data_IF_715499241201
#
_entry.id   IF_715499241201
#
_cell.length_a   1.000
_cell.length_b   1.000
_cell.length_c   1.000
_cell.angle_alpha   90.00
_cell.angle_beta   90.00
_cell.angle_gamma   90.00
#
_symmetry.space_group_name_H-M   'P 1'
#
loop_
_entity.id
_entity.type
_entity.pdbx_description
1 polymer ?
#
# COMPACT_ATOMS: atom_id res chain seq x y z
N UNK A 1 23.82 20.40 7.97
CA UNK A 1 23.41 21.16 9.33
C UNK A 1 21.76 20.49 9.06
N UNK A 2 21.06 19.30 8.81
CA UNK A 2 19.79 19.48 8.64
C UNK A 2 19.72 18.72 10.02
N UNK A 3 19.75 19.25 10.97
CA UNK A 3 19.23 19.14 12.38
C UNK A 3 17.71 19.20 12.68
N UNK A 4 17.10 18.11 12.64
CA UNK A 4 15.50 18.63 13.16
C UNK A 4 15.19 17.81 14.45
N UNK A 5 13.78 17.96 14.94
CA UNK A 5 12.98 17.39 15.77
C UNK A 5 11.22 17.23 15.13
N UNK A 6 11.00 16.18 15.06
CA UNK A 6 10.09 15.73 14.29
C UNK A 6 9.06 15.04 15.66
N UNK A 7 8.07 15.17 15.98
CA UNK A 7 6.45 14.79 16.88
C UNK A 7 5.60 14.80 16.16
N UNK A 8 5.63 13.47 16.16
CA UNK A 8 3.96 12.93 16.08
C UNK A 8 3.29 12.31 17.32
N UNK A 9 1.66 13.04 16.99
CA UNK A 9 0.85 12.23 18.15
C UNK A 9 -0.68 11.71 16.92
N UNK A 10 -0.31 10.37 16.62
CA UNK A 10 -1.67 10.17 16.02
C UNK A 10 -2.51 8.89 17.42
N UNK A 11 -3.73 9.07 17.04
CA UNK A 11 -4.81 8.62 18.16
C UNK A 11 -6.04 8.55 17.42
N UNK A 12 -6.76 7.24 17.04
CA UNK A 12 -8.48 6.82 17.24
C UNK A 12 -8.83 6.20 18.80
N UNK A 13 -10.03 6.88 18.37
CA UNK A 13 -11.03 6.65 18.92
C UNK A 13 -12.67 6.34 18.22
N UNK A 14 -13.20 5.03 18.67
CA UNK A 14 -14.32 4.32 17.73
C UNK A 14 -15.16 3.77 18.61
N UNK A 15 -16.70 3.58 18.39
CA UNK A 15 -17.34 2.67 18.99
C UNK A 15 -18.29 2.09 17.78
N UNK A 16 -18.87 1.12 17.98
CA UNK A 16 -19.74 0.03 16.84
C UNK A 16 -20.77 -0.29 17.39
N UNK A 17 -22.19 -0.67 16.79
CA UNK A 17 -22.90 -1.39 17.16
C UNK A 17 -22.85 -2.46 16.28
N UNK A 18 -23.71 -3.21 16.55
CA UNK A 18 -24.26 -4.60 15.70
C UNK A 18 -25.17 -4.69 16.02
N UNK A 19 -26.54 -5.35 15.15
CA UNK A 19 -27.69 -5.62 15.54
C UNK A 19 -28.22 -6.38 14.21
N UNK A 20 -28.73 -8.01 15.20
CA UNK A 20 -28.98 -8.91 14.18
C UNK A 20 -30.74 -9.33 14.18
N UNK A 21 -30.81 -8.74 13.01
CA UNK A 21 -32.35 -9.30 12.53
C UNK A 21 -32.76 -10.42 12.31
N UNK A 22 -33.69 -10.76 12.88
CA UNK A 22 -34.04 -12.73 11.50
C UNK A 22 -34.30 -12.32 10.49
N UNK A 23 -35.30 -11.22 10.15
CA UNK A 23 -35.15 -10.58 8.98
C UNK A 23 -35.52 -9.29 9.01
N UNK A 24 -35.02 -8.83 7.80
CA UNK A 24 -35.17 -7.25 7.51
C UNK A 24 -35.08 -7.44 5.82
N UNK A 25 -36.93 -7.08 5.70
CA UNK A 25 -37.27 -6.92 4.33
C UNK A 25 -37.56 -8.04 3.59
N UNK A 26 -36.35 -8.88 3.04
CA UNK A 26 -36.18 -10.43 2.11
C UNK A 26 -35.30 -11.47 3.09
N UNK A 27 -34.39 -11.16 3.80
CA UNK A 27 -33.59 -11.87 4.89
C UNK A 27 -33.19 -11.95 5.79
N UNK A 28 -32.37 -12.43 6.40
CA UNK A 28 -31.86 -12.12 7.72
C UNK A 28 -30.91 -10.90 7.57
N UNK A 29 -30.25 -10.33 8.36
CA UNK A 29 -30.02 -9.13 8.35
C UNK A 29 -28.62 -8.63 9.71
N UNK A 30 -27.94 -8.33 9.30
CA UNK A 30 -26.99 -7.19 10.41
C UNK A 30 -26.97 -5.99 10.18
N UNK A 31 -27.14 -5.61 10.87
CA UNK A 31 -26.68 -4.32 10.90
C UNK A 31 -25.80 -3.42 11.34
N UNK A 32 -24.90 -2.67 10.82
CA UNK A 32 -23.63 -2.14 11.42
C UNK A 32 -23.53 -0.56 11.86
N UNK A 33 -23.55 0.08 12.54
CA UNK A 33 -23.73 1.50 13.36
C UNK A 33 -22.49 2.01 14.12
N UNK A 34 -21.60 2.92 13.29
CA UNK A 34 -20.68 3.41 14.07
C UNK A 34 -20.31 4.84 13.65
N UNK A 35 -19.67 5.05 14.99
CA UNK A 35 -19.07 6.52 14.58
C UNK A 35 -17.44 6.22 14.86
N UNK A 36 -16.61 7.72 14.69
CA UNK A 36 -15.31 7.32 14.96
C UNK A 36 -14.32 8.74 14.68
N UNK A 37 -13.47 8.86 15.56
CA UNK A 37 -12.83 9.96 15.46
C UNK A 37 -11.24 9.69 15.17
N UNK A 38 -10.24 10.44 14.47
CA UNK A 38 -9.14 9.99 13.99
C UNK A 38 -8.49 11.52 14.55
N UNK A 39 -7.33 11.91 14.82
CA UNK A 39 -6.66 12.66 15.23
C UNK A 39 -5.62 12.63 14.83
N UNK A 40 -4.47 13.07 13.89
CA UNK A 40 -3.11 13.32 13.72
C UNK A 40 -2.34 14.59 13.54
N UNK A 41 -1.82 14.89 14.54
CA UNK A 41 -0.71 15.98 14.47
C UNK A 41 0.86 15.88 14.65
N UNK A 42 1.15 16.21 13.28
CA UNK A 42 2.32 16.44 13.32
C UNK A 42 3.59 18.00 13.73
N UNK A 43 4.68 17.68 14.15
CA UNK A 43 4.94 18.88 14.51
C UNK A 43 6.61 18.79 13.87
N UNK A 44 6.93 19.47 12.99
CA UNK A 44 8.44 19.21 12.48
C UNK A 44 8.85 20.31 12.11
N UNK A 45 10.29 21.00 13.06
CA UNK A 45 11.33 21.62 13.46
C UNK A 45 12.76 21.12 12.74
N UNK A 46 13.45 22.03 11.59
CA UNK A 46 14.47 21.71 11.06
C UNK A 46 15.11 23.56 10.83
N UNK A 47 15.80 23.13 12.35
CA UNK A 47 16.82 24.18 12.72
C UNK A 47 17.80 24.84 11.64
N UNK A 48 18.82 23.97 10.80
CA UNK A 48 19.17 24.29 10.26
C UNK A 48 18.98 25.17 8.85
N UNK A 49 17.49 24.92 8.54
CA UNK A 49 16.91 25.46 7.28
C UNK A 49 15.73 26.64 8.59
N UNK A 50 15.53 26.60 9.26
CA UNK A 50 14.64 27.81 9.84
C UNK A 50 13.18 27.26 9.39
N UNK A 51 12.56 25.96 9.32
CA UNK A 51 11.69 25.74 8.93
C UNK A 51 11.09 24.96 10.22
N UNK A 52 9.60 25.50 10.61
CA UNK A 52 9.31 24.77 11.35
C UNK A 52 7.24 24.72 10.34
N UNK A 53 7.31 23.03 10.52
CA UNK A 53 6.30 22.94 10.39
C UNK A 53 4.97 22.24 11.11
N UNK A 54 3.56 22.33 10.94
CA UNK A 54 2.95 22.06 12.02
C UNK A 54 1.61 21.67 10.97
N UNK A 55 1.58 20.59 10.88
CA UNK A 55 -0.27 20.04 10.59
C UNK A 55 -0.85 19.50 11.43
N UNK A 56 -2.19 20.04 11.79
CA UNK A 56 -3.46 18.89 12.30
C UNK A 56 -4.59 18.10 11.62
N UNK A 57 -4.52 16.74 11.68
CA UNK A 57 -5.66 16.46 11.04
C UNK A 57 -6.49 15.81 11.82
N UNK A 58 -7.97 15.89 11.32
CA UNK A 58 -9.14 15.91 12.72
C UNK A 58 -10.09 15.41 11.85
N UNK A 59 -10.46 14.04 11.50
CA UNK A 59 -11.28 13.66 11.01
C UNK A 59 -12.70 12.47 11.85
N UNK A 60 -13.80 13.25 11.53
CA UNK A 60 -15.09 13.19 12.62
C UNK A 60 -15.60 11.92 11.25
N UNK A 61 -16.23 10.88 11.63
CA UNK A 61 -16.74 10.02 11.02
C UNK A 61 -17.57 9.14 11.33
N UNK A 62 -18.92 9.07 10.33
CA UNK A 62 -19.89 8.28 10.87
C UNK A 62 -20.19 6.73 9.62
N UNK A 63 -20.55 6.12 10.33
CA UNK A 63 -20.87 4.73 8.81
C UNK A 63 -21.46 4.11 9.65
N UNK A 64 -22.04 3.14 8.18
CA UNK A 64 -23.53 2.67 8.45
C UNK A 64 -23.23 1.73 7.51
N UNK A 65 -23.89 0.16 7.77
CA UNK A 65 -24.33 -0.92 6.57
C UNK A 65 -25.07 -1.54 6.93
N UNK A 66 -25.85 -2.36 6.04
CA UNK A 66 -26.59 -3.45 6.23
C UNK A 66 -26.23 -4.56 5.33
N UNK A 67 -26.33 -5.52 5.71
CA UNK A 67 -25.70 -6.99 5.77
C UNK A 67 -27.16 -7.73 5.32
N UNK A 68 -27.73 -8.38 4.35
CA UNK A 68 -28.52 -9.43 4.09
C UNK A 68 -28.12 -10.52 3.64
N UNK A 69 -27.95 -11.59 4.32
CA UNK A 69 -27.43 -12.99 3.79
C UNK A 69 -28.09 -14.07 4.45
N UNK A 70 -27.65 -15.22 3.40
CA UNK A 70 -28.08 -17.07 3.30
C UNK A 70 -26.98 -17.31 3.01
N UNK A 71 -26.97 -18.61 2.80
CA UNK A 71 -26.11 -19.88 2.54
C UNK A 71 -25.57 -19.81 1.41
N UNK A 72 -25.95 -19.07 0.15
CA UNK A 72 -26.04 -19.06 -0.85
C UNK A 72 -25.74 -17.34 -0.87
N UNK A 73 -26.34 -16.48 -0.71
CA UNK A 73 -26.12 -14.92 -0.91
C UNK A 73 -25.92 -14.04 0.38
N UNK A 74 -25.10 -13.37 0.11
CA UNK A 74 -24.98 -12.00 0.64
C UNK A 74 -25.12 -10.12 0.20
N UNK A 75 -25.74 -9.82 0.67
CA UNK A 75 -26.13 -8.27 -0.22
C UNK A 75 -25.28 -7.06 1.03
N UNK A 76 -24.76 -6.40 0.98
CA UNK A 76 -23.94 -5.73 1.51
C UNK A 76 -24.04 -4.32 0.85
N UNK A 77 -24.90 -3.49 1.75
CA UNK A 77 -24.98 -2.03 1.40
C UNK A 77 -24.38 -1.11 2.00
N UNK A 78 -23.80 0.03 2.34
CA UNK A 78 -23.35 0.97 3.62
C UNK A 78 -22.74 2.24 2.89
N UNK A 79 -22.51 3.00 3.96
CA UNK A 79 -21.20 4.12 3.12
C UNK A 79 -20.79 4.62 4.70
N UNK A 80 -19.57 5.92 4.50
CA UNK A 80 -19.60 6.57 5.57
C UNK A 80 -19.35 7.94 5.10
N UNK A 81 -19.13 8.49 6.02
CA UNK A 81 -19.61 10.10 5.94
C UNK A 81 -18.33 10.81 6.97
N UNK A 82 -17.66 11.31 6.17
CA UNK A 82 -16.41 11.72 7.35
C UNK A 82 -16.72 13.37 6.90
N UNK A 83 -16.36 14.33 8.24
CA UNK A 83 -15.91 15.46 8.23
C UNK A 83 -14.43 15.13 8.45
N UNK A 84 -13.80 16.21 7.73
CA UNK A 84 -12.47 16.09 7.78
C UNK A 84 -11.89 17.94 7.85
N UNK A 85 -11.37 18.08 8.83
CA UNK A 85 -11.37 19.78 9.08
C UNK A 85 -9.85 20.30 8.00
N UNK A 86 -9.40 19.64 6.70
CA UNK A 86 -9.35 20.42 5.66
C UNK A 86 -10.49 20.28 4.69
N UNK A 87 -11.69 20.16 4.84
CA UNK A 87 -12.61 20.32 3.98
C UNK A 87 -14.03 20.82 4.45
N UNK A 88 -14.69 21.76 3.53
CA UNK A 88 -15.73 22.48 3.94
C UNK A 88 -16.82 21.67 3.75
N UNK A 89 -16.78 20.68 3.25
CA UNK A 89 -17.93 19.73 3.11
C UNK A 89 -17.47 18.45 3.59
N UNK A 90 -18.94 17.37 4.02
CA UNK A 90 -18.72 16.54 4.88
C UNK A 90 -18.40 15.59 3.11
N UNK A 91 -17.81 14.51 3.07
CA UNK A 91 -17.63 13.40 2.57
C UNK A 91 -18.30 12.27 2.24
N UNK A 92 -18.89 11.52 1.49
CA UNK A 92 -19.86 10.66 1.52
C UNK A 92 -19.02 9.53 0.62
N UNK A 93 -18.31 8.30 1.12
CA UNK A 93 -18.08 7.03 0.53
C UNK A 93 -18.93 5.79 0.24
N UNK A 94 -19.66 5.37 -0.73
CA UNK A 94 -20.43 4.35 -0.56
C UNK A 94 -20.03 3.28 -0.77
N UNK A 95 -20.10 2.17 -0.08
CA UNK A 95 -19.93 0.58 -0.52
C UNK A 95 -21.00 -0.19 -1.05
N UNK A 96 -20.95 -1.30 -1.94
CA UNK A 96 -21.54 -2.48 -2.32
C UNK A 96 -20.94 -3.73 -2.40
N UNK A 97 -21.41 -4.25 -1.92
CA UNK A 97 -20.83 -5.86 -1.76
C UNK A 97 -21.66 -6.90 -2.22
N UNK A 98 -22.04 -8.07 -3.08
CA UNK A 98 -22.82 -9.10 -3.82
C UNK A 98 -21.52 -10.50 -3.56
N UNK A 99 -22.25 -11.04 -2.50
CA UNK A 99 -21.55 -12.51 -2.58
C UNK A 99 -22.52 -13.72 -3.39
N UNK A 100 -22.32 -14.63 -3.86
CA UNK A 100 -23.11 -15.69 -4.50
C UNK A 100 -21.94 -16.77 -4.20
N UNK A 101 -22.67 -18.18 -3.37
CA UNK A 101 -22.26 -19.08 -3.26
C UNK A 101 -22.54 -20.37 -3.84
N UNK A 102 -22.54 -20.82 -5.05
CA UNK A 102 -23.36 -21.65 -5.89
C UNK A 102 -23.37 -23.31 -5.25
N UNK A 103 -21.77 -23.42 -4.73
CA UNK A 103 -21.29 -24.64 -3.89
C UNK A 103 -21.16 -24.01 -2.52
N UNK A 104 -20.34 -24.96 -2.08
CA UNK A 104 -19.61 -24.64 -0.47
C UNK A 104 -18.15 -24.68 -1.12
N UNK A 105 -17.79 -24.97 -2.38
CA UNK A 105 -16.53 -24.42 -2.43
C UNK A 105 -16.50 -23.68 -4.24
N UNK A 106 -17.29 -22.95 -4.24
CA UNK A 106 -16.96 -21.69 -4.96
C UNK A 106 -17.87 -20.37 -4.05
N UNK A 107 -17.08 -19.03 -4.46
CA UNK A 107 -17.58 -18.10 -3.73
C UNK A 107 -17.02 -17.30 -5.04
N UNK A 108 -18.55 -16.49 -5.13
CA UNK A 108 -17.96 -15.52 -6.74
C UNK A 108 -18.53 -13.94 -5.19
N UNK A 109 -17.69 -13.01 -5.59
CA UNK A 109 -17.98 -11.92 -5.17
C UNK A 109 -17.91 -10.31 -6.04
N UNK A 110 -18.83 -9.67 -6.08
CA UNK A 110 -18.64 -8.35 -7.14
C UNK A 110 -18.47 -7.27 -5.67
N UNK A 111 -17.68 -6.54 -5.87
CA UNK A 111 -17.63 -5.53 -4.67
C UNK A 111 -17.55 -4.07 -5.24
N UNK A 112 -18.06 -2.64 -5.29
CA UNK A 112 -18.08 -1.56 -5.19
C UNK A 112 -17.80 -0.70 -4.10
N UNK A 113 -16.63 0.53 -4.25
CA UNK A 113 -16.41 0.75 -3.11
C UNK A 113 -15.91 2.07 -3.53
N UNK A 114 -16.20 3.53 -3.04
CA UNK A 114 -15.85 4.77 -3.13
C UNK A 114 -14.73 5.04 -1.71
N UNK A 115 -13.71 6.22 -2.14
CA UNK A 115 -12.90 6.30 -1.54
C UNK A 115 -12.59 8.02 -1.80
N UNK A 116 -11.54 8.25 -0.91
CA UNK A 116 -10.82 9.61 -0.86
C UNK A 116 -9.96 9.53 -0.08
N UNK A 117 -8.80 11.25 -1.07
CA UNK A 117 -7.70 11.58 0.11
C UNK A 117 -8.03 13.28 0.14
N UNK A 118 -7.44 13.75 1.76
CA UNK A 118 -7.63 15.08 1.86
C UNK A 118 -6.51 15.89 1.19
N UNK A 119 -7.33 16.98 0.96
CA UNK A 119 -5.48 17.62 0.21
C UNK A 119 -4.95 17.84 1.84
N UNK A 120 -3.58 17.18 1.93
CA UNK A 120 -2.73 17.42 3.16
C UNK A 120 -1.03 18.28 2.63
N UNK A 121 -0.81 18.97 3.21
CA UNK A 121 0.24 19.49 2.24
C UNK A 121 1.70 18.93 2.91
N UNK A 122 1.53 18.26 3.81
CA UNK A 122 1.95 16.68 4.17
C UNK A 122 1.58 15.61 4.02
N UNK A 123 2.33 14.52 2.70
CA UNK A 123 1.86 13.10 2.85
C UNK A 123 2.76 12.51 3.88
N UNK A 124 2.73 11.18 3.20
CA UNK A 124 3.56 10.13 3.86
C UNK A 124 5.38 10.55 3.47
N UNK A 125 5.62 11.08 2.43
CA UNK A 125 6.64 11.29 2.02
C UNK A 125 7.08 12.32 2.85
N UNK A 126 7.17 12.19 3.81
CA UNK A 126 8.02 13.16 5.22
C UNK A 126 9.54 13.05 4.18
N UNK A 127 9.74 12.93 3.16
CA UNK A 127 11.23 13.10 2.28
C UNK A 127 11.44 14.50 2.66
N UNK A 128 12.54 14.26 3.25
CA UNK A 128 13.82 15.69 3.21
C UNK A 128 14.41 15.75 1.91
N UNK A 129 13.69 16.43 1.12
CA UNK A 129 14.23 16.13 -0.08
C UNK A 129 15.49 17.29 -0.28
N UNK A 130 16.15 16.95 1.14
CA UNK A 130 17.13 18.17 0.87
C UNK A 130 18.67 17.92 1.53
N UNK A 131 18.95 17.52 0.68
CA UNK A 131 20.48 16.62 0.84
C UNK A 131 21.09 17.38 -0.30
N UNK A 132 21.34 18.39 0.12
CA UNK A 132 22.30 19.71 -0.82
C UNK A 132 21.94 21.31 -0.76
N UNK A 133 21.02 21.11 0.30
CA UNK A 133 20.92 22.70 0.61
C UNK A 133 19.45 23.83 0.03
N UNK A 134 18.81 23.24 -1.29
CA UNK A 134 17.65 23.81 -1.76
C UNK A 134 16.61 23.71 -0.86
N UNK A 135 15.92 24.38 -0.08
CA UNK A 135 14.53 24.72 0.78
C UNK A 135 12.96 24.47 -0.34
N UNK A 136 12.79 23.13 -0.01
CA UNK A 136 11.48 22.66 -1.13
C UNK A 136 10.32 22.91 -0.06
N UNK A 137 9.60 23.86 -0.07
CA UNK A 137 8.07 23.96 0.47
C UNK A 137 7.26 23.88 -0.17
N UNK A 138 6.15 22.99 0.41
CA UNK A 138 5.07 22.81 -0.18
C UNK A 138 3.73 23.26 0.27
N UNK A 139 3.17 23.85 -0.54
CA UNK A 139 1.40 24.90 -0.75
C UNK A 139 0.68 24.48 -1.40
N UNK A 140 -0.18 24.22 -0.65
CA UNK A 140 -1.42 23.90 -1.20
C UNK A 140 -2.34 24.87 -2.17
N UNK A 141 -3.11 24.68 -3.73
CA UNK A 141 -3.47 25.23 -4.23
C UNK A 141 -4.75 25.82 -3.59
N UNK A 142 -5.41 27.24 -3.66
CA UNK A 142 -6.71 27.59 -3.13
C UNK A 142 -7.66 26.91 -3.07
N UNK A 143 -7.83 26.31 -4.99
CA UNK A 143 -9.11 25.73 -5.27
C UNK A 143 -8.82 23.61 -4.87
N UNK A 144 -8.19 23.67 -4.02
CA UNK A 144 -7.28 22.30 -4.18
C UNK A 144 -8.48 21.34 -3.56
N UNK A 145 -8.97 20.58 -4.35
CA UNK A 145 -10.08 19.18 -3.98
C UNK A 145 -9.75 17.94 -3.56
N UNK A 146 -10.49 17.74 -2.81
CA UNK A 146 -9.85 15.98 -2.47
C UNK A 146 -9.97 15.11 -3.36
N UNK A 147 -8.78 14.36 -3.84
CA UNK A 147 -8.81 12.69 -4.54
C UNK A 147 -9.90 11.83 -4.19
N UNK A 148 -10.43 11.36 -5.09
CA UNK A 148 -11.66 10.55 -4.92
C UNK A 148 -11.80 9.45 -5.99
N UNK A 149 -12.05 7.79 -5.42
CA UNK A 149 -12.09 6.76 -5.82
C UNK A 149 -12.83 6.13 -5.89
N UNK A 150 -13.44 5.54 -6.84
CA UNK A 150 -14.37 4.74 -7.95
C UNK A 150 -14.12 3.26 -7.71
N UNK A 151 -13.90 1.79 -6.87
CA UNK A 151 -13.09 0.67 -6.92
C UNK A 151 -14.37 -0.25 -7.18
N UNK A 152 -13.92 -1.15 -8.39
CA UNK A 152 -14.90 -2.38 -8.84
C UNK A 152 -13.98 -3.34 -8.60
N UNK A 153 -14.27 -4.32 -8.24
CA UNK A 153 -13.31 -5.65 -8.42
C UNK A 153 -14.68 -7.01 -8.32
N UNK A 154 -14.37 -8.06 -9.47
CA UNK A 154 -14.54 -9.24 -9.44
C UNK A 154 -14.12 -10.57 -9.00
N UNK A 155 -14.62 -11.03 -7.88
CA UNK A 155 -13.08 -12.11 -7.36
C UNK A 155 -14.34 -13.88 -7.85
N UNK A 156 -13.41 -14.57 -8.47
CA UNK A 156 -14.05 -16.32 -7.79
C UNK A 156 -12.83 -16.74 -6.91
N UNK A 157 -13.31 -17.43 -6.00
CA UNK A 157 -12.61 -18.16 -5.01
C UNK A 157 -12.87 -19.29 -4.84
N UNK A 158 -12.16 -20.34 -5.37
CA UNK A 158 -12.58 -21.80 -5.64
C UNK A 158 -11.69 -22.92 -4.66
N UNK A 159 -12.40 -23.59 -4.40
CA UNK A 159 -11.83 -24.40 -3.03
C UNK A 159 -12.11 -26.16 -4.27
N UNK A 160 -11.00 -26.88 -4.40
CA UNK A 160 -11.16 -28.43 -4.84
C UNK A 160 -10.14 -29.16 -4.22
N UNK A 161 -10.04 -30.29 -4.39
CA UNK A 161 -9.39 -31.30 -3.47
C UNK A 161 -9.15 -32.69 -4.84
N UNK A 162 -8.16 -32.38 -5.25
CA UNK A 162 -7.32 -33.43 -6.22
C UNK A 162 -6.52 -34.89 -5.74
N UNK A 163 -7.55 -35.78 -5.15
CA UNK A 163 -7.23 -36.68 -4.21
C UNK A 163 -7.03 -36.63 -2.85
N UNK A 164 -5.74 -36.31 -2.55
CA UNK A 164 -4.86 -35.88 -1.13
C UNK A 164 -4.72 -34.42 -1.29
N UNK A 165 -4.45 -33.83 -2.46
CA UNK A 165 -4.21 -32.39 -2.32
C UNK A 165 -5.29 -31.48 -2.44
N UNK A 166 -5.43 -30.29 -1.23
CA UNK A 166 -5.89 -29.71 -1.21
C UNK A 166 -5.64 -28.23 -1.91
N UNK A 167 -6.30 -27.75 -2.91
CA UNK A 167 -5.86 -26.24 -3.55
C UNK A 167 -7.19 -25.35 -3.01
N UNK A 168 -6.43 -24.15 -3.65
CA UNK A 168 -7.50 -22.89 -3.51
C UNK A 168 -6.73 -22.00 -4.66
N UNK A 169 -7.48 -21.60 -5.18
CA UNK A 169 -7.96 -20.34 -6.06
C UNK A 169 -8.40 -19.64 -6.10
N UNK A 170 -8.01 -18.37 -5.99
CA UNK A 170 -8.05 -16.84 -5.86
C UNK A 170 -8.31 -16.17 -7.40
N UNK A 171 -8.91 -15.74 -8.33
CA UNK A 171 -9.01 -14.93 -9.45
C UNK A 171 -9.87 -13.72 -8.81
N UNK A 172 -9.07 -12.35 -9.08
CA UNK A 172 -9.92 -11.44 -8.87
C UNK A 172 -9.78 -10.20 -10.01
N UNK A 173 -10.03 -9.95 -10.91
CA UNK A 173 -10.54 -8.82 -11.79
C UNK A 173 -10.78 -7.12 -11.02
N UNK A 174 -9.88 -6.48 -11.04
CA UNK A 174 -10.23 -5.15 -10.52
C UNK A 174 -9.73 -3.61 -11.47
N UNK A 175 -10.59 -2.82 -10.94
CA UNK A 175 -11.08 -1.75 -11.54
C UNK A 175 -10.96 -0.06 -10.75
N UNK A 176 -9.71 0.63 -10.83
CA UNK A 176 -10.28 2.04 -9.79
C UNK A 176 -9.79 3.10 -10.80
N UNK A 177 -10.83 4.08 -11.00
CA UNK A 177 -11.05 5.33 -11.58
C UNK A 177 -10.53 6.34 -10.19
N UNK A 178 -9.96 7.38 -10.51
CA UNK A 178 -9.36 8.07 -9.71
C UNK A 178 -9.02 9.43 -10.14
N UNK A 179 -10.00 10.20 -9.42
CA UNK A 179 -10.50 11.60 -9.99
C UNK A 179 -10.00 12.86 -8.93
N UNK A 180 -9.56 13.83 -9.84
CA UNK A 180 -8.72 14.76 -9.21
C UNK A 180 -7.55 14.28 -8.35
N UNK A 181 -7.02 13.68 -8.93
CA UNK A 181 -5.47 13.36 -8.78
C UNK A 181 -4.29 14.46 -8.09
N UNK A 182 -3.67 13.80 -6.90
CA UNK A 182 -3.02 15.47 -6.52
C UNK A 182 -1.75 15.04 -7.27
N UNK A 183 -1.23 16.42 -8.32
CA UNK A 183 0.38 16.17 -8.52
C UNK A 183 1.09 18.13 -7.90
N UNK A 184 2.83 18.09 -8.11
CA UNK A 184 3.44 18.96 -7.53
C UNK A 184 3.31 19.76 -9.29
N UNK A 185 3.27 21.02 -8.75
CA UNK A 185 4.34 21.62 -9.72
C UNK A 185 5.26 22.95 -8.83
N UNK A 186 6.30 23.07 -9.63
CA UNK A 186 7.24 24.42 -8.88
C UNK A 186 6.71 25.65 -9.48
N UNK A 187 6.55 26.31 -8.55
CA UNK A 187 6.16 28.07 -9.05
C UNK A 187 7.53 28.41 -9.32
N UNK A 188 7.43 29.87 -10.13
CA UNK A 188 8.57 30.17 -10.56
C UNK A 188 8.75 31.02 -9.94
N UNK A 189 8.61 31.17 -8.78
CA UNK A 189 8.64 32.54 -7.79
C UNK A 189 9.48 31.88 -6.26
N UNK A 190 10.77 31.88 -5.55
CA UNK A 190 10.57 31.56 -4.43
C UNK A 190 10.02 32.20 -3.56
N UNK A 191 9.49 31.82 -2.03
CA UNK A 191 8.96 32.51 -0.85
C UNK A 191 9.75 33.73 -0.24
N UNK A 192 9.27 34.10 0.57
CA UNK A 192 9.86 35.86 1.51
C UNK A 192 11.24 35.33 1.50
N UNK A 193 11.38 34.09 1.86
CA UNK A 193 12.67 33.57 2.79
C UNK A 193 13.67 32.76 1.24
N UNK A 194 13.05 33.07 0.13
CA UNK A 194 14.42 32.44 -1.12
C UNK A 194 14.12 31.23 -1.04
N UNK A 195 13.26 29.96 -0.02
CA UNK A 195 12.92 29.16 -0.49
C UNK A 195 12.37 28.50 -1.97
N UNK A 196 12.73 27.16 -2.57
CA UNK A 196 11.41 27.21 -3.69
C UNK A 196 10.63 25.99 -3.06
N UNK A 197 9.35 27.05 -4.13
CA UNK A 197 7.99 26.84 -3.76
C UNK A 197 7.54 25.66 -4.77
N UNK A 198 6.84 24.35 -3.93
CA UNK A 198 6.00 23.37 -4.82
C UNK A 198 4.47 23.44 -4.58
N UNK A 199 3.51 23.70 -5.54
CA UNK A 199 2.35 24.09 -5.27
C UNK A 199 1.44 21.95 -5.82
N UNK A 200 1.07 21.68 -4.91
CA UNK A 200 0.10 20.96 -4.54
C UNK A 200 -1.60 21.07 -5.26
N UNK A 201 -1.67 20.46 -6.52
CA UNK A 201 -2.91 20.97 -7.61
C UNK A 201 -3.63 19.69 -7.73
N UNK A 202 -4.57 19.48 -8.19
CA UNK A 202 -5.33 18.41 -8.79
C UNK A 202 -5.38 18.72 -9.74
N UNK A 203 -4.82 17.53 -10.51
CA UNK A 203 -4.37 17.01 -12.13
C UNK A 203 -5.34 16.09 -12.39
N UNK A 204 -5.45 16.01 -13.92
CA UNK A 204 -6.40 14.74 -14.34
C UNK A 204 -6.76 13.74 -13.80
N UNK A 205 -7.65 12.94 -14.36
CA UNK A 205 -8.01 11.52 -13.31
C UNK A 205 -6.76 10.77 -13.48
N UNK A 206 -6.73 9.43 -13.28
CA UNK A 206 -6.29 8.24 -13.16
C UNK A 206 -6.74 6.93 -13.91
N UNK A 207 -6.16 5.95 -14.04
CA UNK A 207 -6.95 4.94 -14.29
C UNK A 207 -6.24 3.70 -13.30
N UNK A 208 -6.33 2.58 -13.08
CA UNK A 208 -5.40 0.89 -11.84
C UNK A 208 -6.43 0.01 -12.78
N UNK A 209 -5.93 -0.68 -13.21
CA UNK A 209 -6.94 -1.75 -13.48
C UNK A 209 -6.09 -3.24 -13.44
N UNK A 210 -6.52 -4.30 -13.04
CA UNK A 210 -5.20 -5.42 -13.12
C UNK A 210 -5.89 -6.73 -12.49
N UNK A 211 -5.26 -8.00 -12.54
CA UNK A 211 -5.77 -9.01 -12.71
C UNK A 211 -4.92 -9.84 -11.31
N UNK A 212 -5.44 -10.27 -10.17
CA UNK A 212 -4.75 -11.27 -9.31
C UNK A 212 -5.12 -12.51 -9.21
N UNK A 213 -3.91 -13.64 -9.19
CA UNK A 213 -4.34 -14.69 -9.10
C UNK A 213 -3.56 -15.18 -8.18
N UNK A 214 -4.10 -16.23 -7.28
CA UNK A 214 -3.75 -16.50 -6.00
C UNK A 214 -3.69 -18.04 -5.96
N UNK A 215 -2.86 -18.94 -5.79
CA UNK A 215 -3.05 -20.54 -5.68
C UNK A 215 -2.21 -21.26 -4.78
N UNK A 216 -2.94 -21.44 -3.37
CA UNK A 216 -2.57 -22.42 -2.87
C UNK A 216 -2.85 -23.69 -2.91
N UNK A 217 -1.93 -25.17 -2.44
CA UNK A 217 -1.89 -26.05 -2.57
C UNK A 217 -1.36 -27.07 -0.98
N UNK A 218 -2.04 -27.93 -0.66
CA UNK A 218 -1.33 -28.86 0.38
C UNK A 218 -1.19 -30.16 0.00
N UNK A 219 -0.17 -30.38 -1.00
CA UNK A 219 0.03 -31.56 -1.66
C UNK A 219 0.14 -32.32 -0.28
N UNK A 220 0.42 -32.56 0.90
CA UNK A 220 0.89 -33.41 1.69
C UNK A 220 0.68 -32.77 3.07
N UNK A 221 0.72 -33.41 4.34
CA UNK A 221 0.48 -32.51 5.85
C UNK A 221 1.82 -32.00 6.54
N UNK A 222 3.05 -31.98 5.14
CA UNK A 222 4.37 -31.55 5.30
C UNK A 222 4.82 -30.67 4.30
N UNK A 223 4.05 -30.60 3.44
CA UNK A 223 3.89 -29.37 2.59
C UNK A 223 2.98 -29.00 1.61
N UNK A 224 3.53 -27.53 2.03
CA UNK A 224 2.02 -26.68 1.58
C UNK A 224 3.06 -25.46 0.59
N UNK A 225 2.78 -24.92 -0.70
CA UNK A 225 3.18 -24.16 -1.50
C UNK A 225 1.86 -23.36 -1.92
N UNK A 226 2.43 -21.86 -1.43
CA UNK A 226 1.14 -20.71 -2.21
C UNK A 226 1.78 -19.82 -3.00
N UNK A 227 1.13 -19.20 -3.72
CA UNK A 227 2.07 -18.24 -4.72
C UNK A 227 1.01 -17.16 -5.33
N UNK A 228 1.26 -16.30 -5.32
CA UNK A 228 0.35 -15.39 -6.36
C UNK A 228 1.33 -14.30 -7.06
N UNK A 229 0.08 -13.82 -8.04
CA UNK A 229 0.73 -12.73 -8.84
C UNK A 229 -0.18 -11.76 -9.09
N UNK A 230 -0.02 -10.73 -9.34
CA UNK A 230 -0.07 -9.44 -10.48
C UNK A 230 -0.32 -8.91 -11.05
N UNK A 231 -0.89 -8.49 -12.21
CA UNK A 231 -0.65 -8.03 -13.77
C UNK A 231 -1.55 -6.90 -13.56
N UNK A 232 -0.71 -5.85 -13.29
CA UNK A 232 -1.81 -4.41 -13.50
C UNK A 232 -1.08 -3.37 -14.71
N UNK A 233 -1.59 -2.38 -15.15
CA UNK A 233 -1.77 -1.40 -15.61
C UNK A 233 -1.96 -0.37 -14.80
N UNK A 234 -1.39 1.08 -14.89
CA UNK A 234 -2.14 2.38 -14.27
C UNK A 234 -1.57 3.34 -14.95
N UNK A 235 -1.88 4.29 -15.09
CA UNK A 235 -1.70 5.23 -16.02
C UNK A 235 -3.22 6.51 -15.70
N UNK A 236 -2.18 7.77 -15.99
CA UNK A 236 -3.04 8.94 -16.07
C UNK A 236 -3.67 9.08 -17.30
N UNK A 237 -4.96 9.86 -17.15
CA UNK A 237 -6.02 9.99 -18.17
C UNK A 237 -5.21 10.86 -19.42
N UNK A 238 -4.22 12.24 -18.69
CA UNK A 238 -3.35 12.53 -19.81
C UNK A 238 -1.89 12.82 -18.94
N UNK A 239 -1.30 13.12 -20.73
CA UNK A 239 0.37 12.88 -20.43
C UNK A 239 0.83 13.79 -19.24
N UNK A 240 1.75 13.67 -17.82
CA UNK A 240 1.85 14.71 -16.94
C UNK A 240 3.93 14.62 -17.08
N UNK A 241 4.11 16.05 -17.03
CA UNK A 241 5.37 15.58 -16.88
C UNK A 241 5.84 15.80 -15.96
N UNK A 242 7.08 14.80 -15.73
CA UNK A 242 7.14 14.16 -14.14
C UNK A 242 8.32 15.11 -13.11
N UNK A 243 8.94 15.73 -14.45
CA UNK A 243 10.21 16.93 -13.74
C UNK A 243 9.59 18.04 -14.26
N UNK A 244 9.91 19.28 -13.91
CA UNK A 244 9.52 20.60 -14.43
C UNK A 244 11.01 21.08 -15.03
N UNK A 245 11.82 20.46 -14.57
CA UNK A 245 13.71 21.19 -15.60
C UNK A 245 13.16 20.05 -16.82
N UNK A 246 12.12 19.44 -17.36
CA UNK A 246 12.10 18.63 -18.71
C UNK A 246 10.77 18.66 -18.78
N UNK A 247 9.92 19.63 -18.73
CA UNK A 247 8.49 19.56 -19.24
C UNK A 247 7.99 19.08 -20.48
N UNK A 248 8.83 18.76 -21.59
CA UNK A 248 8.61 18.21 -22.76
C UNK A 248 8.49 16.21 -22.36
N UNK A 249 8.75 15.71 -20.96
CA UNK A 249 9.07 14.37 -21.10
C UNK A 249 7.65 14.34 -19.85
N UNK A 250 6.85 13.99 -20.90
CA UNK A 250 5.52 13.18 -20.39
C UNK A 250 5.10 12.14 -20.67
N UNK A 251 4.50 11.22 -19.42
CA UNK A 251 4.10 10.37 -19.54
C UNK A 251 2.54 9.59 -18.82
N UNK A 252 2.04 8.68 -19.57
CA UNK A 252 0.63 8.41 -19.13
C UNK A 252 0.84 7.36 -18.27
N UNK A 253 1.94 6.76 -18.43
CA UNK A 253 2.28 5.45 -17.03
C UNK A 253 2.53 6.37 -15.83
N UNK A 254 2.32 5.70 -14.89
CA UNK A 254 2.09 5.95 -13.57
C UNK A 254 3.36 5.50 -13.13
N UNK A 255 4.10 6.51 -12.91
CA UNK A 255 5.84 6.51 -11.77
C UNK A 255 5.95 4.75 -10.60
N UNK A 256 7.10 4.64 -10.57
CA UNK A 256 6.73 3.81 -9.55
C UNK A 256 6.12 2.66 -8.89
N UNK A 257 5.24 2.02 -10.07
CA UNK A 257 4.32 1.20 -10.24
C UNK A 257 4.62 -0.09 -11.38
N UNK A 258 5.05 -0.53 -10.50
CA UNK A 258 5.31 -2.36 -11.98
C UNK A 258 3.89 -2.64 -12.10
N UNK A 259 4.22 -2.94 -13.60
CA UNK A 259 2.59 -3.60 -13.95
C UNK A 259 2.82 -4.98 -13.91
N UNK A 260 3.97 -5.81 -13.14
CA UNK A 260 3.82 -7.62 -12.87
C UNK A 260 4.86 -7.30 -11.43
N UNK A 261 3.61 -7.92 -10.52
CA UNK A 261 4.67 -8.41 -9.14
C UNK A 261 4.24 -9.52 -8.61
N UNK A 262 4.30 -9.99 -7.41
CA UNK A 262 3.94 -11.28 -7.36
C UNK A 262 5.04 -12.19 -5.93
N UNK A 263 4.64 -13.31 -5.48
CA UNK A 263 4.84 -13.73 -4.52
C UNK A 263 5.00 -15.23 -4.03
N UNK A 264 5.94 -15.92 -3.59
CA UNK A 264 5.67 -17.61 -3.59
C UNK A 264 6.02 -17.90 -1.55
N UNK A 265 5.41 -19.27 -0.96
CA UNK A 265 5.56 -19.30 -0.01
C UNK A 265 5.17 -20.67 0.13
N UNK A 266 6.89 -21.20 0.07
CA UNK A 266 6.63 -23.17 0.23
C UNK A 266 7.13 -23.01 1.84
N UNK A 267 6.49 -24.10 2.78
CA UNK A 267 6.08 -24.90 3.75
C UNK A 267 6.11 -25.61 4.10
N UNK A 268 7.41 -26.59 5.01
CA UNK A 268 8.24 -27.86 4.63
C UNK A 268 8.27 -28.22 6.25
N UNK A 269 7.10 -29.26 6.68
CA UNK A 269 7.05 -29.94 8.07
C UNK A 269 7.44 -31.20 8.37
N UNK A 270 8.57 -31.84 7.28
CA UNK A 270 8.67 -32.92 7.18
C UNK A 270 8.95 -34.06 8.73
N UNK A 271 8.98 -33.43 9.59
CA UNK A 271 8.88 -34.04 11.17
C UNK A 271 8.69 -33.11 11.77
N UNK A 272 7.77 -33.71 13.50
CA UNK A 272 7.68 -32.65 14.32
C UNK A 272 8.67 -31.67 14.80
N UNK A 273 8.31 -30.84 14.58
CA UNK A 273 8.89 -29.46 15.33
C UNK A 273 9.67 -28.93 14.76
N UNK A 274 10.45 -29.39 13.29
CA UNK A 274 11.38 -29.09 12.33
C UNK A 274 9.87 -28.14 11.46
N UNK A 275 10.25 -27.15 10.70
CA UNK A 275 9.75 -26.05 9.78
C UNK A 275 11.29 -25.51 8.95
N UNK A 276 10.86 -25.63 7.71
CA UNK A 276 11.62 -24.83 6.56
C UNK A 276 10.67 -23.68 6.25
N UNK A 277 10.78 -23.05 5.35
CA UNK A 277 10.03 -21.89 4.68
C UNK A 277 11.20 -21.64 3.82
N UNK A 278 10.80 -21.12 2.37
CA UNK A 278 11.49 -20.88 1.49
C UNK A 278 10.04 -19.42 0.96
N UNK A 279 10.39 -18.07 0.89
CA UNK A 279 9.75 -17.45 0.24
C UNK A 279 10.39 -16.71 -1.02
N UNK A 280 9.72 -15.87 -1.68
CA UNK A 280 10.51 -15.60 -2.86
C UNK A 280 9.16 -14.37 -3.10
N UNK A 281 9.81 -12.95 -3.13
CA UNK A 281 9.12 -11.74 -4.11
C UNK A 281 9.79 -11.15 -5.12
N UNK A 282 8.92 -11.08 -5.93
CA UNK A 282 8.90 -11.10 -7.26
C UNK A 282 8.87 -9.00 -7.53
N UNK A 283 9.45 -8.39 -7.83
CA UNK A 283 8.70 -7.00 -8.35
C UNK A 283 9.61 -7.02 -10.13
N UNK A 284 8.42 -6.66 -11.15
CA UNK A 284 9.05 -6.35 -11.85
C UNK A 284 9.55 -4.88 -11.99
N UNK A 285 9.88 -4.89 -13.81
CA UNK A 285 10.56 -3.45 -14.42
C UNK A 285 9.49 -2.25 -14.30
N UNK A 286 9.64 -1.13 -13.63
CA UNK A 286 8.97 0.32 -13.54
C UNK A 286 9.53 1.22 -13.77
N UNK A 287 9.10 2.64 -14.54
CA UNK A 287 9.37 3.72 -14.64
C UNK A 287 9.49 4.63 -13.38
N UNK A 288 10.72 5.00 -13.47
CA UNK A 288 10.97 6.23 -12.32
C UNK A 288 11.78 7.33 -12.39
N UNK A 289 11.37 8.29 -12.01
CA UNK A 289 12.28 9.76 -12.39
C UNK A 289 13.66 9.42 -11.90
N UNK A 290 14.91 9.99 -12.28
CA UNK A 290 16.17 9.92 -12.12
C UNK A 290 16.15 11.36 -12.17
N UNK A 291 16.65 12.33 -11.33
CA UNK A 291 16.41 14.08 -11.64
C UNK A 291 18.31 13.78 -11.56
N UNK A 292 18.39 15.26 -11.44
CA UNK A 292 19.95 15.99 -12.04
C UNK A 292 20.85 15.93 -10.89
N UNK A 293 21.96 15.58 -10.68
CA UNK A 293 22.65 15.44 -9.77
C UNK A 293 23.92 14.68 -9.76
N UNK A 294 24.18 14.08 -9.11
CA UNK A 294 25.65 13.20 -9.08
C UNK A 294 25.62 11.50 -9.78
N UNK A 295 24.60 11.61 -10.25
CA UNK A 295 23.97 10.24 -10.97
C UNK A 295 24.08 10.41 -12.86
N UNK A 296 23.29 11.52 -12.90
CA UNK A 296 22.85 12.31 -14.26
C UNK A 296 23.26 13.36 -14.13
N UNK A 297 23.66 13.85 -15.61
CA UNK A 297 23.75 15.70 -15.99
C UNK A 297 22.05 16.23 -15.92
N UNK A 298 21.13 15.87 -16.32
CA UNK A 298 20.20 15.94 -16.55
C UNK A 298 19.22 15.10 -16.41
N UNK A 299 17.69 15.20 -15.88
CA UNK A 299 16.73 14.60 -15.16
C UNK A 299 16.18 13.56 -16.66
N UNK A 300 16.43 12.76 -16.17
CA UNK A 300 15.83 11.08 -17.15
C UNK A 300 14.92 10.26 -16.34
N UNK A 301 14.03 10.04 -17.48
CA UNK A 301 12.92 8.64 -17.04
C UNK A 301 13.98 7.40 -17.14
N UNK A 302 13.89 6.41 -16.42
CA UNK A 302 14.69 5.20 -16.73
C UNK A 302 13.10 4.05 -16.33
N UNK A 303 13.70 2.68 -16.81
CA UNK A 303 12.55 1.23 -16.99
C UNK A 303 13.98 0.95 -15.39
N UNK A 304 13.41 0.48 -14.46
CA UNK A 304 14.01 -0.15 -13.54
C UNK A 304 14.62 -1.61 -13.72
N UNK A 305 15.61 -2.38 -13.51
CA UNK A 305 15.56 -3.51 -13.35
C UNK A 305 14.40 -4.31 -13.18
N UNK A 306 14.07 -5.58 -13.59
CA UNK A 306 13.70 -6.71 -12.43
C UNK A 306 14.14 -6.88 -11.15
N UNK A 307 13.64 -7.68 -9.90
CA UNK A 307 14.04 -8.05 -8.89
C UNK A 307 13.37 -9.36 -8.25
N UNK A 308 13.77 -10.32 -8.22
CA UNK A 308 13.54 -11.17 -7.30
C UNK A 308 14.35 -11.96 -5.89
N UNK A 309 13.35 -11.25 -4.85
CA UNK A 309 14.24 -11.84 -3.78
C UNK A 309 13.62 -13.31 -3.42
N UNK A 310 14.44 -13.98 -2.80
CA UNK A 310 14.40 -15.54 -2.19
C UNK A 310 15.27 -15.52 -0.89
N UNK A 311 14.05 -15.80 -0.06
CA UNK A 311 14.52 -16.07 1.79
C UNK A 311 14.12 -17.27 1.83
N UNK A 312 14.77 -18.14 2.93
CA UNK A 312 15.24 -19.39 3.62
C UNK A 312 15.55 -18.88 4.55
N UNK A 313 14.45 -19.88 5.59
CA UNK A 313 14.36 -19.89 7.18
C UNK A 313 14.10 -21.35 7.80
N UNK A 314 15.19 -21.94 8.73
CA UNK A 314 15.01 -23.25 9.15
C UNK A 314 14.64 -23.00 10.96
N UNK A 315 13.45 -23.80 11.44
CA UNK A 315 13.65 -23.71 12.76
C UNK A 315 13.22 -24.84 13.23
N UNK A 316 13.98 -25.08 14.31
CA UNK A 316 13.28 -26.25 15.04
C UNK A 316 13.16 -25.93 16.55
N UNK A 317 11.75 -26.61 16.88
CA UNK A 317 11.29 -26.49 18.62
C UNK A 317 12.33 -27.54 19.57
N UNK A 318 12.50 -27.29 20.24
CA UNK A 318 12.89 -28.05 21.80
C UNK A 318 11.89 -27.68 22.90
N UNK A 319 11.08 -28.62 23.48
CA UNK A 319 10.13 -28.54 24.17
C UNK A 319 11.62 -28.80 25.60
N UNK A 320 11.30 -27.67 26.41
CA UNK A 320 12.12 -27.90 27.72
C UNK A 320 11.45 -28.01 28.67
N UNK A 321 10.38 -28.06 28.55
CA UNK A 321 9.52 -28.17 29.98
C UNK A 321 8.16 -28.56 29.19
N UNK A 322 6.91 -28.65 30.32
CA UNK A 322 5.37 -29.24 29.87
C UNK A 322 5.09 -27.57 29.66
N UNK A 323 5.47 -26.42 29.79
CA UNK A 323 5.22 -24.98 29.79
C UNK A 323 5.83 -24.41 28.90
N UNK A 324 6.96 -24.80 28.68
CA UNK A 324 8.22 -23.84 27.66
C UNK A 324 8.68 -24.87 26.60
N UNK A 325 8.94 -23.76 25.76
CA UNK A 325 9.28 -24.34 24.07
C UNK A 325 10.50 -23.58 23.92
N UNK A 326 11.48 -23.80 23.69
CA UNK A 326 12.47 -22.79 23.23
C UNK A 326 12.82 -23.42 21.41
N UNK A 327 12.35 -22.59 20.73
CA UNK A 327 12.63 -22.81 18.89
C UNK A 327 14.32 -21.91 19.08
N UNK A 328 15.18 -22.86 17.85
CA UNK A 328 16.11 -22.20 17.61
C UNK A 328 15.83 -21.97 16.18
N UNK A 329 16.26 -21.11 15.65
CA UNK A 329 15.84 -20.29 13.84
C UNK A 329 16.87 -19.60 13.59
N UNK A 330 17.10 -19.81 12.03
CA UNK A 330 17.77 -19.02 11.37
C UNK A 330 18.01 -19.21 10.15
N UNK A 331 18.26 -18.81 9.29
CA UNK A 331 18.29 -18.49 7.67
C UNK A 331 19.18 -17.31 6.81
N UNK A 332 18.42 -17.05 5.38
CA UNK A 332 19.46 -16.52 4.60
C UNK A 332 18.41 -15.68 4.28
N UNK A 333 18.78 -14.06 4.13
CA UNK A 333 17.36 -13.51 3.71
C UNK A 333 18.31 -13.39 2.18
N UNK A 334 17.52 -12.51 1.05
CA UNK A 334 17.94 -12.30 -0.43
C UNK A 334 18.66 -13.55 -0.73
N UNK A 335 18.97 -14.56 -0.69
CA UNK A 335 19.91 -15.75 -1.65
C UNK A 335 20.20 -15.04 -3.24
N UNK A 336 19.41 -14.74 -3.48
CA UNK A 336 19.70 -14.52 -4.65
C UNK A 336 20.43 -13.01 -4.91
N UNK A 337 20.54 -12.30 -3.96
CA UNK A 337 21.68 -11.58 -3.47
C UNK A 337 21.15 -9.84 -4.80
N UNK A 338 19.57 -10.25 -5.18
CA UNK A 338 18.71 -8.75 -5.55
C UNK A 338 18.45 -7.56 -5.12
N UNK A 339 19.47 -6.61 -5.09
CA UNK A 339 19.45 -5.08 -4.87
C UNK A 339 19.48 -4.35 -5.71
N UNK A 340 19.31 -3.10 -5.23
CA UNK A 340 19.43 -2.29 -6.41
C UNK A 340 21.07 -1.42 -5.79
N UNK A 341 21.80 -1.38 -6.53
CA UNK A 341 23.21 -1.22 -7.11
C UNK A 341 23.92 0.03 -7.33
N UNK A 342 23.16 0.85 -7.64
CA UNK A 342 23.27 1.62 -8.71
C UNK A 342 22.49 3.05 -8.13
N UNK A 343 23.02 3.08 -6.62
CA UNK A 343 22.08 4.32 -5.55
C UNK A 343 23.46 5.33 -5.96
N UNK A 344 22.89 6.59 -6.10
CA UNK A 344 23.52 8.03 -6.28
C UNK A 344 24.16 8.01 -5.41
N UNK A 345 25.64 8.79 -5.63
CA UNK A 345 26.76 8.93 -4.12
C UNK A 345 26.79 10.32 -3.86
N UNK A 346 27.44 10.92 -2.98
CA UNK A 346 27.65 12.38 -2.95
C UNK A 346 26.89 13.42 -2.10
N UNK A 347 27.21 14.37 -2.55
CA UNK A 347 26.41 15.59 -1.65
C UNK A 347 25.24 15.34 -2.57
N UNK A 348 25.20 15.87 -3.90
CA UNK A 348 24.32 15.91 -4.72
C UNK A 348 23.33 14.87 -5.31
N UNK A 349 23.93 13.57 -4.60
CA UNK A 349 22.92 12.53 -5.02
C UNK A 349 21.06 12.87 -5.12
N UNK A 350 20.44 12.15 -5.91
CA UNK A 350 19.03 12.11 -5.87
C UNK A 350 18.69 11.19 -4.71
N UNK A 351 18.08 11.60 -3.52
CA UNK A 351 17.82 10.58 -2.60
C UNK A 351 16.50 10.16 -3.00
N UNK A 352 16.00 10.73 -3.81
CA UNK A 352 14.49 9.85 -4.47
C UNK A 352 15.44 8.63 -5.23
N UNK A 353 16.44 8.89 -5.86
CA UNK A 353 16.63 7.64 -6.68
C UNK A 353 16.55 6.01 -5.80
N UNK A 354 15.49 5.76 -5.26
CA UNK A 354 15.52 4.19 -4.53
C UNK A 354 13.86 3.66 -5.16
N UNK A 355 14.54 2.17 -5.74
CA UNK A 355 13.60 1.68 -6.37
C UNK A 355 13.50 0.28 -6.28
N UNK A 356 14.47 -0.36 -5.75
CA UNK A 356 14.65 -1.77 -5.42
C UNK A 356 14.81 -2.25 -3.81
N UNK A 357 15.41 -3.24 -3.71
CA UNK A 357 15.95 -4.15 -2.41
C UNK A 357 16.89 -3.45 -2.00
N UNK A 358 16.85 -2.41 -0.94
CA UNK A 358 18.19 -1.86 -0.19
C UNK A 358 19.23 -2.82 0.31
N UNK A 359 18.65 -4.01 0.96
CA UNK A 359 20.03 -5.23 1.84
C UNK A 359 20.49 -6.23 0.73
N UNK A 360 21.20 -6.56 0.58
CA UNK A 360 22.01 -7.26 0.15
C UNK A 360 21.78 -9.15 1.04
N UNK A 361 22.12 -9.78 0.33
CA UNK A 361 22.07 -10.92 1.08
C UNK A 361 22.80 -11.26 2.16
N UNK A 362 21.93 -11.30 3.32
CA UNK A 362 22.34 -11.70 5.42
C UNK A 362 22.08 -12.73 5.98
N UNK A 363 22.37 -13.08 6.19
CA UNK A 363 22.57 -14.47 7.31
C UNK A 363 21.87 -13.92 8.84
N UNK A 364 20.73 -14.97 9.64
CA UNK A 364 20.55 -14.45 10.88
C UNK A 364 20.73 -15.50 11.42
N UNK A 365 20.51 -15.80 13.03
CA UNK A 365 20.17 -16.77 13.66
C UNK A 365 19.84 -16.26 15.00
N UNK A 366 18.29 -16.76 15.53
CA UNK A 366 17.34 -15.89 16.41
C UNK A 366 17.07 -17.40 17.13
N UNK A 367 16.47 -16.83 18.59
CA UNK A 367 15.95 -17.36 19.55
C UNK A 367 15.01 -16.99 19.84
N UNK A 368 13.90 -18.02 20.28
CA UNK A 368 12.58 -17.63 20.71
C UNK A 368 11.87 -18.70 21.85
N UNK A 369 11.29 -18.29 22.61
CA UNK A 369 10.69 -18.53 23.97
C UNK A 369 9.48 -18.53 23.76
N UNK A 370 8.94 -19.82 24.18
CA UNK A 370 7.24 -20.03 24.17
C UNK A 370 7.21 -20.63 25.19
N UNK A 371 5.47 -20.08 26.11
CA UNK A 371 5.59 -20.41 27.65
C UNK A 371 3.78 -20.15 27.39
#
# INVERSE_FOLDING_TARGET
KAYGTTHDLTYVAGTQYVHSFGKLLFMPSDLTLGAEYNFDGLKDVILGYDRHFKQDVRIGSFFFQNEWKNKQWSFLLGGRLDKHNLMDHVIFSPRANLRFNPTENVNLRLTYAGGFRAPQAFDEDLHVGVVGGERLVTVLADNLKEERSNSFSLSADLYHKFGSVQTNLLIEGFYTDLNNVFALRQLDQPDAQGNTVQERYNAYGAKVLGLNIEAKAMFTRWFTLQAGITLQQSHYDEAIAWNDEVPEQKYKKMMRTPNTYGYFTATFTPVKRFTASLTGNYTGSMLIGHSAGSGVEEPVAVNTPKFMEVNMKLAYDFPVCKYLTLQVNGGIQNITNAYQNDFDKGWNRDSSYIYGPSLPRSYFVGVKVSY
#
